data_IF_700856454668
#
_entry.id   IF_700856454668
#
_cell.length_a   1.000
_cell.length_b   1.000
_cell.length_c   1.000
_cell.angle_alpha   90.00
_cell.angle_beta   90.00
_cell.angle_gamma   90.00
#
_symmetry.space_group_name_H-M   'P 1'
#
loop_
_entity.id
_entity.type
_entity.pdbx_description
1 polymer ?
#
# COMPACT_ATOMS: atom_id res chain seq x y z
N UNK A 1 -10.95 6.35 -6.73
CA UNK A 1 -12.04 7.45 -7.54
C UNK A 1 -11.42 8.03 -8.67
N UNK A 2 -12.66 8.39 -9.87
CA UNK A 2 -11.99 9.36 -10.52
C UNK A 2 -12.23 10.37 -10.33
N UNK A 3 -11.85 11.64 -10.65
CA UNK A 3 -11.58 12.67 -10.52
C UNK A 3 -13.35 13.01 -10.60
N UNK A 4 -13.84 13.98 -9.60
CA UNK A 4 -15.37 14.57 -10.14
C UNK A 4 -16.51 13.73 -9.84
N UNK A 5 -16.19 12.26 -9.43
CA UNK A 5 -17.09 11.03 -9.31
C UNK A 5 -17.35 11.41 -8.48
N UNK A 6 -19.06 11.40 -7.58
CA UNK A 6 -19.72 11.24 -6.81
C UNK A 6 -19.34 9.93 -5.70
N UNK A 7 -19.03 9.85 -4.51
CA UNK A 7 -19.04 8.92 -3.96
C UNK A 7 -20.05 8.82 -2.73
N UNK A 8 -20.96 8.01 -2.82
CA UNK A 8 -22.08 7.26 -1.13
C UNK A 8 -21.14 7.19 -0.34
N UNK A 9 -21.32 7.32 0.59
CA UNK A 9 -21.22 6.88 2.18
C UNK A 9 -22.05 6.52 2.72
N UNK A 10 -22.04 5.80 3.45
CA UNK A 10 -22.99 4.85 4.23
C UNK A 10 -22.48 4.52 5.42
N UNK A 11 -22.89 4.29 6.80
CA UNK A 11 -22.42 4.45 7.99
C UNK A 11 -23.66 3.60 8.62
N UNK A 12 -23.38 2.51 9.72
CA UNK A 12 -24.46 1.68 10.44
C UNK A 12 -23.42 2.28 12.15
N UNK A 13 -24.39 2.81 12.85
CA UNK A 13 -24.23 2.75 13.81
C UNK A 13 -24.80 2.46 14.92
N UNK A 14 -24.86 1.57 15.94
CA UNK A 14 -25.20 1.37 17.04
C UNK A 14 -26.49 2.59 17.92
N UNK A 15 -28.02 2.22 18.24
CA UNK A 15 -28.44 3.17 18.62
C UNK A 15 -28.31 3.78 20.02
N UNK A 16 -26.96 2.48 20.85
CA UNK A 16 -26.59 2.84 21.63
C UNK A 16 -25.64 3.52 21.88
N UNK A 17 -25.27 4.19 21.04
CA UNK A 17 -24.29 5.62 20.71
C UNK A 17 -24.69 6.72 21.18
N UNK A 18 -26.22 6.99 20.78
CA UNK A 18 -27.28 8.46 21.05
C UNK A 18 -26.69 8.95 19.87
N UNK A 19 -26.57 8.89 18.73
CA UNK A 19 -25.63 9.86 18.25
C UNK A 19 -26.86 10.75 17.60
N UNK A 20 -26.65 12.51 17.41
CA UNK A 20 -27.43 13.10 17.20
C UNK A 20 -26.60 13.78 16.22
N UNK A 21 -25.60 13.82 15.76
CA UNK A 21 -25.36 14.43 14.53
C UNK A 21 -24.07 13.22 14.32
N UNK A 22 -23.97 13.49 12.63
CA UNK A 22 -22.54 12.55 12.01
C UNK A 22 -22.38 13.63 11.30
N UNK A 23 -20.65 13.73 10.98
CA UNK A 23 -20.19 14.17 9.58
C UNK A 23 -19.00 13.21 9.58
N UNK A 24 -18.81 13.36 7.97
CA UNK A 24 -18.04 12.52 6.94
C UNK A 24 -16.28 13.93 7.45
N UNK A 25 -15.86 13.44 8.25
CA UNK A 25 -14.47 14.23 8.07
C UNK A 25 -13.32 13.91 6.78
N UNK A 26 -13.14 14.72 6.25
CA UNK A 26 -12.35 14.39 4.75
C UNK A 26 -11.21 15.58 4.89
N UNK A 27 -9.47 15.19 4.48
CA UNK A 27 -8.73 15.89 4.57
C UNK A 27 -7.91 15.71 3.21
N UNK A 28 -7.81 16.92 1.64
CA UNK A 28 -6.69 16.32 1.13
C UNK A 28 -5.40 16.23 1.81
N UNK A 29 -4.44 15.33 1.21
CA UNK A 29 -3.12 14.82 1.74
C UNK A 29 -2.37 16.06 2.27
N UNK A 30 -2.23 16.94 1.24
CA UNK A 30 -1.57 18.11 0.94
C UNK A 30 -2.33 19.46 2.11
N UNK A 31 -3.61 19.65 2.48
CA UNK A 31 -4.17 19.95 3.30
C UNK A 31 -3.87 20.54 4.57
N UNK A 32 -3.78 21.08 5.43
CA UNK A 32 -3.88 21.31 6.74
C UNK A 32 -5.16 21.07 7.33
N UNK A 33 -6.08 21.22 7.12
CA UNK A 33 -7.18 21.35 7.80
C UNK A 33 -8.58 20.22 7.15
N UNK A 34 -9.32 20.24 7.62
CA UNK A 34 -10.61 18.85 7.43
C UNK A 34 -11.55 19.53 6.76
N UNK A 35 -12.09 18.92 6.13
CA UNK A 35 -13.91 19.22 5.53
C UNK A 35 -14.59 18.33 6.45
N UNK A 36 -16.05 18.93 6.69
CA UNK A 36 -16.55 18.43 7.06
C UNK A 36 -18.28 18.58 6.59
N UNK A 37 -18.80 16.91 6.19
CA UNK A 37 -19.76 17.37 5.85
C UNK A 37 -20.85 16.02 6.93
N UNK A 38 -22.26 16.87 6.61
CA UNK A 38 -23.00 16.08 7.59
C UNK A 38 -24.05 15.09 7.05
N UNK A 39 -23.93 14.44 7.77
CA UNK A 39 -24.58 12.74 7.39
C UNK A 39 -25.82 12.78 7.69
N UNK A 40 -26.58 12.53 7.05
CA UNK A 40 -28.46 12.63 6.87
C UNK A 40 -28.78 11.51 8.12
N UNK A 41 -29.47 10.67 8.93
CA UNK A 41 -30.05 10.03 9.28
C UNK A 41 -31.19 9.27 8.46
N UNK A 42 -31.06 8.31 8.13
CA UNK A 42 -31.73 7.37 6.77
C UNK A 42 -32.43 6.43 7.52
N UNK A 43 -32.89 6.25 8.91
CA UNK A 43 -33.98 5.31 9.36
C UNK A 43 -32.91 4.37 10.32
N UNK A 44 -33.53 3.65 10.56
CA UNK A 44 -33.28 1.88 11.20
C UNK A 44 -32.97 1.08 9.90
N UNK A 45 -31.88 0.60 10.42
CA UNK A 45 -31.47 -0.75 9.65
C UNK A 45 -32.16 -1.94 10.39
N UNK A 46 -31.43 -2.15 12.01
CA UNK A 46 -32.25 -2.82 12.43
C UNK A 46 -33.07 -2.70 14.00
N UNK A 47 -33.06 -3.49 14.37
CA UNK A 47 -33.31 -3.00 16.47
C UNK A 47 -32.35 -2.31 17.04
N UNK A 48 -31.41 -2.26 16.72
CA UNK A 48 -29.97 -1.98 17.33
C UNK A 48 -29.01 -0.73 16.44
N UNK A 49 -29.67 -0.71 15.35
CA UNK A 49 -28.68 -0.14 14.34
C UNK A 49 -29.18 0.82 13.61
N UNK A 50 -28.86 1.79 13.51
CA UNK A 50 -29.25 3.36 12.49
C UNK A 50 -28.10 3.29 11.50
N UNK A 51 -29.10 4.00 10.10
CA UNK A 51 -28.39 4.49 8.52
C UNK A 51 -28.28 5.91 9.04
N UNK A 52 -26.73 6.41 8.34
CA UNK A 52 -26.54 7.31 8.37
C UNK A 52 -25.32 7.88 7.08
N UNK A 53 -26.47 8.83 6.26
CA UNK A 53 -25.62 9.11 4.55
C UNK A 53 -25.16 10.08 4.52
N UNK A 54 -24.33 10.05 3.49
CA UNK A 54 -24.00 11.70 2.82
C UNK A 54 -22.76 11.48 1.50
N UNK A 55 -22.98 12.13 0.70
CA UNK A 55 -22.42 12.49 -0.46
C UNK A 55 -21.41 12.62 -0.22
N UNK A 56 -19.90 12.67 -1.33
CA UNK A 56 -18.51 13.47 -1.33
C UNK A 56 -18.11 13.34 -2.63
N UNK A 57 -17.69 14.36 -3.64
CA UNK A 57 -16.93 14.62 -4.54
C UNK A 57 -15.79 15.02 -4.36
N UNK A 58 -14.66 14.32 -4.98
CA UNK A 58 -13.22 14.93 -4.57
C UNK A 58 -12.73 15.58 -5.88
N UNK A 59 -12.31 16.53 -5.61
CA UNK A 59 -12.24 17.83 -6.73
C UNK A 59 -10.58 17.59 -7.45
N UNK A 60 -9.83 17.44 -6.12
CA UNK A 60 -8.31 17.56 -6.38
C UNK A 60 -8.17 16.17 -6.64
N UNK A 61 -6.97 15.69 -7.89
CA UNK A 61 -6.22 14.52 -8.18
C UNK A 61 -4.98 14.07 -7.12
N UNK A 62 -5.63 13.08 -6.26
CA UNK A 62 -4.49 12.97 -5.37
C UNK A 62 -4.66 11.65 -4.07
N UNK A 63 -4.43 12.17 -2.95
CA UNK A 63 -4.82 11.50 -1.10
C UNK A 63 -5.92 11.89 -1.25
N UNK A 64 -6.93 11.41 0.01
CA UNK A 64 -7.94 11.89 0.85
C UNK A 64 -7.90 11.09 1.44
N UNK A 65 -7.63 11.60 2.77
CA UNK A 65 -7.99 10.83 4.33
C UNK A 65 -9.23 10.78 4.83
N UNK A 66 -10.26 10.16 4.88
CA UNK A 66 -11.23 10.32 5.68
C UNK A 66 -12.03 9.68 7.15
N UNK A 67 -12.30 9.94 7.86
CA UNK A 67 -13.30 9.16 9.14
C UNK A 67 -14.27 9.57 9.63
N UNK A 68 -15.52 9.32 10.69
CA UNK A 68 -16.56 9.71 10.78
C UNK A 68 -16.43 10.54 12.14
N UNK A 69 -17.23 11.66 12.04
CA UNK A 69 -17.01 12.37 13.72
C UNK A 69 -18.69 12.19 13.88
N UNK A 70 -18.68 11.81 15.24
CA UNK A 70 -20.20 11.51 15.84
C UNK A 70 -20.32 12.52 17.30
N UNK A 71 -20.95 13.30 17.29
CA UNK A 71 -21.98 14.12 18.42
C UNK A 71 -22.75 13.02 19.09
N UNK A 72 -22.58 12.79 20.49
CA UNK A 72 -23.64 12.23 20.81
C UNK A 72 -24.38 13.25 22.44
N UNK A 73 -24.80 12.69 22.76
CA UNK A 73 -25.31 13.78 23.94
C UNK A 73 -24.94 14.09 25.00
N UNK A 74 -23.65 13.71 25.31
CA UNK A 74 -22.67 13.92 26.20
C UNK A 74 -21.12 14.32 25.75
N UNK A 75 -20.89 13.75 24.67
CA UNK A 75 -19.44 13.34 23.96
C UNK A 75 -19.51 13.56 22.41
N UNK A 76 -18.17 13.86 21.76
CA UNK A 76 -17.79 13.85 20.60
C UNK A 76 -16.93 12.59 20.70
N UNK A 77 -17.60 11.82 19.67
CA UNK A 77 -16.89 10.24 19.09
C UNK A 77 -16.35 10.28 17.48
N UNK A 78 -15.14 9.23 17.74
CA UNK A 78 -14.85 9.32 15.76
C UNK A 78 -15.51 7.48 15.37
N UNK A 79 -15.84 7.08 14.72
CA UNK A 79 -15.68 6.31 13.63
C UNK A 79 -14.20 6.11 13.02
N UNK A 80 -13.64 5.07 12.80
CA UNK A 80 -12.02 4.62 12.51
C UNK A 80 -11.54 3.41 11.96
N UNK A 81 -10.82 3.43 11.19
CA UNK A 81 -10.35 1.53 11.43
C UNK A 81 -9.81 1.17 12.13
N UNK A 82 -9.85 0.36 12.91
CA UNK A 82 -9.64 -0.46 14.05
C UNK A 82 -8.14 -1.16 13.68
N UNK A 83 -8.35 -1.83 12.51
CA UNK A 83 -6.95 -2.41 12.44
C UNK A 83 -7.26 -2.84 10.55
N UNK A 84 -5.89 -3.14 10.16
CA UNK A 84 -6.11 -3.13 8.62
C UNK A 84 -6.89 -4.11 7.79
N UNK A 85 -7.32 -5.05 8.43
CA UNK A 85 -8.19 -5.87 7.97
C UNK A 85 -9.66 -6.20 9.03
N UNK A 86 -9.96 -5.34 9.30
CA UNK A 86 -11.27 -5.66 10.51
C UNK A 86 -11.78 -3.95 10.20
N UNK A 87 -13.59 -4.69 11.03
CA UNK A 87 -14.55 -3.46 10.72
C UNK A 87 -14.32 -2.14 12.00
N UNK A 88 -14.56 -1.31 11.77
CA UNK A 88 -14.33 -0.01 11.97
C UNK A 88 -14.42 -0.11 13.94
N UNK A 89 -14.19 0.88 13.97
CA UNK A 89 -14.50 1.13 15.34
C UNK A 89 -14.82 2.55 15.90
N UNK A 90 -15.56 2.18 17.38
CA UNK A 90 -15.64 4.04 17.77
C UNK A 90 -14.75 4.49 19.14
N UNK A 91 -14.05 5.19 18.72
CA UNK A 91 -13.13 5.72 19.67
C UNK A 91 -13.10 7.00 20.32
N UNK A 92 -13.10 8.03 21.44
CA UNK A 92 -13.16 9.14 21.84
C UNK A 92 -12.22 9.83 21.48
N UNK A 93 -10.95 10.10 20.04
CA UNK A 93 -10.15 10.53 19.69
C UNK A 93 -10.25 10.37 18.06
N UNK A 94 -9.74 10.75 17.18
CA UNK A 94 -10.05 11.26 16.02
C UNK A 94 -8.42 10.37 15.55
N UNK A 95 -8.15 9.10 15.68
CA UNK A 95 -7.59 8.25 15.61
C UNK A 95 -6.89 8.04 14.01
N UNK A 96 -7.01 6.73 13.45
CA UNK A 96 -6.55 6.74 12.09
C UNK A 96 -7.40 7.03 11.05
N UNK A 97 -7.13 6.94 9.53
CA UNK A 97 -8.21 7.35 8.64
C UNK A 97 -7.98 6.28 7.68
N UNK A 98 -9.16 6.17 7.03
CA UNK A 98 -9.66 5.74 5.67
C UNK A 98 -8.59 6.26 4.47
N UNK A 99 -8.38 5.65 3.26
CA UNK A 99 -7.67 6.58 1.89
C UNK A 99 -8.34 6.23 0.73
N UNK A 100 -8.97 7.28 0.29
CA UNK A 100 -9.29 7.63 -1.11
C UNK A 100 -8.02 8.04 -1.68
N UNK A 101 -8.33 7.57 -3.28
CA UNK A 101 -7.21 8.08 -4.27
C UNK A 101 -8.16 8.55 -5.31
N UNK A 102 -7.70 9.26 -5.68
CA UNK A 102 -8.54 10.79 -6.55
C UNK A 102 -7.48 10.18 -8.07
N UNK A 103 -7.63 9.80 -8.98
CA UNK A 103 -7.33 9.98 -9.97
C UNK A 103 -7.68 10.50 -11.48
N UNK A 104 -7.11 11.36 -11.79
CA UNK A 104 -7.53 12.25 -13.17
C UNK A 104 -8.41 11.76 -14.06
N UNK A 105 -9.76 12.21 -14.47
CA UNK A 105 -10.70 11.68 -15.27
C UNK A 105 -9.89 11.31 -16.56
N UNK A 106 -10.77 10.17 -17.24
CA UNK A 106 -10.03 9.28 -18.23
C UNK A 106 -8.57 9.08 -18.02
N UNK A 107 -8.27 8.79 -16.59
CA UNK A 107 -6.87 7.91 -16.45
C UNK A 107 -7.20 6.43 -16.74
N UNK A 108 -6.52 5.85 -17.57
CA UNK A 108 -6.77 4.77 -18.43
C UNK A 108 -5.39 4.13 -17.94
N UNK A 109 -5.06 2.90 -17.33
CA UNK A 109 -3.78 1.79 -17.02
C UNK A 109 -3.85 0.70 -18.36
N UNK A 110 -2.62 0.80 -18.42
CA UNK A 110 -2.60 -0.13 -19.97
C UNK A 110 -3.14 -1.87 -20.01
N UNK A 111 -4.15 -1.34 -20.87
CA UNK A 111 -5.02 -3.07 -21.07
C UNK A 111 -4.19 -4.31 -20.98
N UNK A 112 -2.79 -4.49 -21.35
CA UNK A 112 -2.41 -5.05 -21.30
C UNK A 112 -1.84 -5.76 -19.81
N UNK A 113 -1.55 -5.11 -19.13
CA UNK A 113 -0.92 -5.24 -17.89
C UNK A 113 -2.33 -6.13 -16.99
N UNK A 114 -3.49 -5.91 -17.46
CA UNK A 114 -5.27 -6.03 -16.72
C UNK A 114 -4.89 -8.11 -16.63
N UNK A 115 -4.60 -8.48 -15.25
CA UNK A 115 -5.13 -10.17 -15.20
C UNK A 115 -3.33 -10.20 -15.98
N UNK A 116 -2.59 -9.53 -15.68
CA UNK A 116 -0.97 -10.42 -16.11
C UNK A 116 -0.52 -10.42 -14.82
N UNK A 117 0.42 -11.48 -15.17
CA UNK A 117 1.26 -11.73 -14.16
C UNK A 117 2.85 -10.81 -14.41
N UNK A 118 3.17 -10.31 -13.04
CA UNK A 118 4.46 -9.48 -12.99
C UNK A 118 5.27 -10.13 -11.92
N UNK A 119 6.51 -10.18 -12.47
CA UNK A 119 7.70 -11.07 -11.91
C UNK A 119 8.50 -10.04 -10.85
N UNK A 120 8.73 -9.52 -10.06
CA UNK A 120 9.90 -8.97 -9.52
C UNK A 120 11.17 -9.74 -9.42
N UNK A 121 12.04 -9.72 -9.56
CA UNK A 121 13.88 -10.15 -10.07
C UNK A 121 13.89 -9.30 -8.71
N UNK A 122 15.65 -9.91 -7.58
CA UNK A 122 16.36 -9.53 -7.53
C UNK A 122 17.23 -9.95 -8.34
N UNK A 123 17.93 -9.51 -8.87
CA UNK A 123 19.15 -10.27 -9.77
C UNK A 123 20.51 -11.21 -9.12
N UNK A 124 20.70 -10.65 -8.20
CA UNK A 124 22.16 -11.31 -7.54
C UNK A 124 21.58 -12.78 -6.88
N UNK A 125 19.95 -12.71 -6.64
CA UNK A 125 19.67 -13.94 -6.32
C UNK A 125 19.01 -15.13 -7.16
N UNK A 126 18.78 -14.46 -8.51
CA UNK A 126 17.99 -15.13 -9.79
C UNK A 126 18.69 -15.75 -10.37
N UNK A 127 19.74 -15.66 -11.14
CA UNK A 127 20.69 -16.32 -12.01
C UNK A 127 21.88 -15.94 -12.33
N UNK A 128 23.20 -16.26 -11.84
CA UNK A 128 24.31 -16.11 -12.51
C UNK A 128 24.80 -16.65 -14.05
N UNK A 129 25.24 -15.87 -14.54
CA UNK A 129 25.25 -16.19 -16.24
C UNK A 129 26.73 -16.97 -16.53
N UNK A 130 27.25 -16.85 -15.40
CA UNK A 130 29.13 -17.63 -15.27
C UNK A 130 30.07 -16.85 -15.73
N UNK A 131 29.45 -15.34 -15.81
CA UNK A 131 30.95 -14.28 -16.01
C UNK A 131 31.42 -13.53 -14.93
N UNK A 132 32.33 -14.05 -14.84
CA UNK A 132 33.18 -13.08 -14.16
C UNK A 132 33.09 -11.78 -14.13
N UNK A 133 33.50 -10.95 -13.38
CA UNK A 133 32.94 -9.56 -13.25
C UNK A 133 34.30 -8.90 -12.66
N UNK A 134 34.23 -7.88 -12.98
CA UNK A 134 35.97 -7.02 -12.32
C UNK A 134 34.93 -5.90 -11.19
N UNK A 135 34.70 -6.30 -10.04
CA UNK A 135 33.97 -5.80 -9.28
C UNK A 135 35.11 -5.30 -8.42
N UNK A 136 35.38 -3.53 -8.56
CA UNK A 136 36.27 -2.82 -7.81
C UNK A 136 35.91 -2.75 -5.91
N UNK A 137 34.74 -2.88 -5.77
CA UNK A 137 34.14 -3.11 -4.39
C UNK A 137 34.85 -4.06 -3.35
N UNK A 138 35.28 -3.75 -2.24
CA UNK A 138 35.89 -4.48 -1.41
C UNK A 138 34.93 -5.06 -0.02
N UNK A 139 33.96 -4.27 0.28
CA UNK A 139 33.00 -4.07 1.25
C UNK A 139 32.38 -4.88 1.20
N UNK A 140 32.22 -6.50 0.58
CA UNK A 140 31.20 -7.54 -0.05
C UNK A 140 31.87 -8.78 0.67
N UNK A 141 31.39 -9.71 0.92
CA UNK A 141 31.44 -11.48 0.31
C UNK A 141 31.05 -11.52 -0.51
N UNK A 142 31.86 -12.51 -1.22
CA UNK A 142 31.21 -13.15 -2.68
C UNK A 142 30.80 -14.62 -2.30
N UNK A 143 29.95 -15.13 -2.03
CA UNK A 143 29.10 -16.80 -2.20
C UNK A 143 29.85 -16.94 -3.12
N UNK A 144 30.70 -18.04 -3.26
CA UNK A 144 31.25 -19.10 -4.37
C UNK A 144 30.14 -19.95 -4.21
N UNK A 145 29.53 -20.69 -3.50
CA UNK A 145 28.19 -21.65 -3.61
C UNK A 145 26.73 -21.18 -3.78
N UNK A 146 25.85 -21.44 -5.11
CA UNK A 146 25.11 -20.97 -5.45
C UNK A 146 23.66 -21.24 -4.48
N UNK A 147 24.08 -22.65 -3.83
CA UNK A 147 22.92 -22.76 -2.93
C UNK A 147 23.48 -22.73 -1.56
N UNK A 148 24.30 -22.36 -1.05
CA UNK A 148 24.59 -22.09 0.10
C UNK A 148 23.43 -21.04 0.89
N UNK A 149 23.59 -21.11 2.33
CA UNK A 149 22.30 -20.05 2.55
C UNK A 149 22.92 -18.79 2.98
N UNK A 150 22.36 -17.64 2.55
CA UNK A 150 22.80 -16.23 3.02
C UNK A 150 23.15 -15.78 4.44
N UNK A 151 23.77 -15.00 4.83
CA UNK A 151 24.33 -14.56 6.13
C UNK A 151 23.27 -13.77 6.43
N UNK A 152 22.28 -14.61 7.33
CA UNK A 152 21.22 -13.91 8.05
C UNK A 152 21.00 -13.97 9.64
N UNK A 153 22.00 -14.39 9.96
CA UNK A 153 22.23 -14.26 11.48
C UNK A 153 22.89 -13.24 11.53
N UNK A 154 22.79 -12.48 13.03
CA UNK A 154 23.44 -10.93 13.27
C UNK A 154 25.04 -11.65 14.29
N UNK A 155 26.00 -10.46 13.56
CA UNK A 155 26.76 -11.40 14.36
C UNK A 155 26.92 -10.82 15.97
N UNK A 156 28.29 -10.72 16.28
CA UNK A 156 28.28 -11.06 17.88
C UNK A 156 28.17 -9.28 18.15
N UNK A 157 27.84 -8.10 17.95
CA UNK A 157 26.96 -6.91 17.91
C UNK A 157 25.62 -6.82 17.60
N UNK A 158 24.93 -7.96 16.99
CA UNK A 158 23.73 -7.78 17.04
C UNK A 158 23.41 -7.19 15.30
N UNK A 159 24.07 -7.02 14.76
CA UNK A 159 24.29 -6.16 13.47
C UNK A 159 24.28 -7.47 12.09
N UNK A 160 23.49 -7.14 11.20
CA UNK A 160 23.18 -7.78 10.14
C UNK A 160 23.87 -7.57 9.14
N UNK A 161 24.59 -7.53 8.78
CA UNK A 161 26.03 -7.12 7.75
C UNK A 161 24.82 -6.89 6.31
N UNK A 162 24.32 -8.00 5.87
CA UNK A 162 23.41 -7.86 4.33
C UNK A 162 24.29 -7.61 2.93
N UNK A 163 25.94 -8.56 3.14
CA UNK A 163 26.86 -8.09 2.30
C UNK A 163 27.03 -8.79 2.00
N UNK A 164 26.46 -10.24 1.84
CA UNK A 164 26.92 -11.61 1.17
C UNK A 164 25.97 -11.25 -0.41
N UNK A 165 26.74 -11.54 -1.43
CA UNK A 165 26.33 -11.70 -2.69
C UNK A 165 26.39 -12.87 -3.42
N UNK A 166 25.31 -13.09 -4.22
CA UNK A 166 25.39 -14.75 -5.20
C UNK A 166 26.17 -14.15 -6.58
N UNK A 167 26.35 -12.96 -7.05
CA UNK A 167 26.66 -12.60 -8.28
C UNK A 167 25.77 -12.87 -9.69
N UNK A 168 24.74 -13.22 -9.23
CA UNK A 168 22.95 -13.47 -10.45
C UNK A 168 23.43 -11.39 -10.95
N UNK A 169 23.29 -11.96 -12.17
CA UNK A 169 23.12 -10.93 -13.41
C UNK A 169 22.20 -10.46 -14.14
N UNK A 170 22.15 -9.42 -14.86
CA UNK A 170 21.27 -9.35 -15.66
C UNK A 170 21.14 -10.23 -16.80
N UNK A 171 22.67 -10.49 -17.70
CA UNK A 171 22.82 -12.01 -18.81
C UNK A 171 21.97 -12.98 -18.31
N UNK A 172 21.97 -12.92 -16.55
CA UNK A 172 21.75 -14.79 -15.89
C UNK A 172 20.22 -14.42 -16.31
N UNK A 173 19.48 -12.66 -15.93
CA UNK A 173 17.80 -12.47 -16.22
C UNK A 173 17.54 -12.98 -18.06
N UNK A 174 18.25 -12.50 -18.81
CA UNK A 174 18.54 -12.45 -19.85
C UNK A 174 18.49 -14.32 -20.40
N UNK A 175 18.98 -14.95 -19.32
CA UNK A 175 19.10 -16.43 -20.19
C UNK A 175 18.13 -17.46 -19.55
N UNK A 176 17.28 -16.41 -18.91
CA UNK A 176 16.16 -17.23 -18.35
C UNK A 176 14.66 -16.35 -18.75
N UNK A 177 14.65 -15.23 -19.72
CA UNK A 177 13.48 -15.13 -20.43
C UNK A 177 12.88 -16.46 -20.76
N UNK A 178 13.09 -17.60 -21.48
CA UNK A 178 12.08 -18.15 -21.53
C UNK A 178 11.41 -19.26 -20.88
N UNK A 179 12.19 -19.16 -19.47
CA UNK A 179 11.40 -20.06 -18.17
C UNK A 179 10.08 -18.87 -17.83
N UNK A 180 10.90 -17.93 -17.90
CA UNK A 180 10.06 -16.90 -17.65
C UNK A 180 8.70 -16.75 -18.16
N UNK A 181 8.77 -16.23 -19.35
CA UNK A 181 7.87 -16.59 -20.32
C UNK A 181 6.69 -17.74 -20.65
N UNK A 182 7.47 -19.11 -20.29
CA UNK A 182 6.41 -20.37 -19.79
C UNK A 182 5.75 -20.18 -18.50
N UNK A 183 6.40 -19.15 -17.27
CA UNK A 183 5.28 -18.94 -16.17
C UNK A 183 4.22 -17.92 -16.71
N UNK A 184 4.29 -17.61 -18.05
CA UNK A 184 3.04 -16.74 -18.34
C UNK A 184 3.44 -15.19 -18.09
N UNK A 185 4.35 -14.85 -17.31
CA UNK A 185 5.17 -13.40 -16.71
C UNK A 185 4.78 -12.52 -18.29
N UNK A 186 4.33 -11.40 -18.11
CA UNK A 186 4.09 -10.26 -18.88
C UNK A 186 5.05 -9.23 -18.49
N UNK A 187 5.19 -8.98 -17.47
CA UNK A 187 5.80 -8.03 -16.71
C UNK A 187 6.88 -8.02 -16.03
N UNK A 188 8.36 -8.37 -16.20
CA UNK A 188 9.38 -8.14 -15.20
C UNK A 188 9.54 -6.92 -14.29
N UNK A 189 9.66 -6.60 -12.91
CA UNK A 189 10.23 -5.76 -12.44
C UNK A 189 11.39 -5.99 -11.98
N UNK A 190 12.69 -5.31 -11.91
CA UNK A 190 13.80 -5.40 -11.70
C UNK A 190 14.65 -4.43 -10.49
N UNK A 191 14.75 -5.09 -9.41
CA UNK A 191 15.33 -4.59 -8.22
C UNK A 191 16.59 -4.16 -8.30
N UNK A 192 16.56 -3.14 -8.09
CA UNK A 192 17.69 -1.99 -8.41
C UNK A 192 19.10 -2.44 -6.71
N UNK A 193 18.55 -2.73 -5.93
CA UNK A 193 19.38 -3.31 -4.24
C UNK A 193 20.05 -4.54 -4.65
N UNK A 194 20.62 -5.08 -5.52
CA UNK A 194 21.00 -6.45 -5.89
C UNK A 194 22.62 -6.37 -6.26
N UNK A 195 23.00 -5.04 -6.80
CA UNK A 195 24.43 -5.14 -7.34
C UNK A 195 25.82 -4.80 -6.76
N UNK A 196 26.38 -5.65 -6.64
CA UNK A 196 27.80 -5.19 -5.39
C UNK A 196 28.78 -4.02 -6.23
N UNK A 197 28.00 -3.91 -7.57
CA UNK A 197 29.33 -2.75 -8.23
C UNK A 197 28.06 -1.85 -8.85
N UNK A 198 27.83 -0.61 -8.76
CA UNK A 198 27.38 0.27 -8.88
C UNK A 198 25.83 0.45 -8.86
N UNK A 199 25.15 1.38 -7.44
CA UNK A 199 24.08 2.00 -7.52
C UNK A 199 23.37 3.15 -8.62
N UNK A 200 24.30 3.49 -9.80
CA UNK A 200 23.92 4.53 -10.48
C UNK A 200 23.91 3.34 -12.67
N UNK A 201 22.97 3.47 -12.45
CA UNK A 201 22.63 3.70 -13.94
C UNK A 201 22.14 5.08 -13.87
#
# INVERSE_FOLDING_TARGET
>A
VEQGTEIHFRILLPKAEHTQKAHLCVKYDYDCNWDFTELIWCGKFDEDTEIWECDFTPKKIGLYWYNFKLTTIDKTRYVVPSDPYKVSTIEDYMGRSWQITCYKKGFKTPGWLVGGIMYQIFPDRFYFSGEEKNIKRTDFKRNKDWYALPDWKPDENGMIKNNDFFMGDLKGITMKLDYLESLGVQTIEIGAGGFPGNCHL
#
